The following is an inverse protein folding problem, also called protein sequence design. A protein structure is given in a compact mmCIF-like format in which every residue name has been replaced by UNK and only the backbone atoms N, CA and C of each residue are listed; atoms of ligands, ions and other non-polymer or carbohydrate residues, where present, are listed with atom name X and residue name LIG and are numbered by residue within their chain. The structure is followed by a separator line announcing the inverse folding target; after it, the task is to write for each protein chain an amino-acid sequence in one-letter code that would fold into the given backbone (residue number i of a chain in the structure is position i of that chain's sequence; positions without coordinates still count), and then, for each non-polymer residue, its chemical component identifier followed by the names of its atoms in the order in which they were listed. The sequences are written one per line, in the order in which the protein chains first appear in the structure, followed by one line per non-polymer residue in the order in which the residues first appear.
data_IF_010257888122
#
_entry.id   IF_010257888122
#
_cell.length_a   1.000
_cell.length_b   1.000
_cell.length_c   1.000
_cell.angle_alpha   90.00
_cell.angle_beta   90.00
_cell.angle_gamma   90.00
#
_symmetry.space_group_name_H-M   'P 1'
#
loop_
_entity.id
_entity.type
_entity.pdbx_description
1 polymer ?
#
# COMPACT_ATOMS: atom_id res chain seq x y z
N UNK A 1 -0.05 9.65 15.46
CA UNK A 1 -1.52 9.70 14.82
C UNK A 1 -2.62 10.37 15.88
N UNK A 2 -2.82 9.95 16.91
CA UNK A 2 -4.36 10.25 17.68
C UNK A 2 -3.69 11.67 17.39
N UNK A 3 -2.96 12.64 17.91
CA UNK A 3 -2.86 14.24 18.48
C UNK A 3 -2.72 14.52 16.93
N UNK A 4 -2.82 13.82 15.82
CA UNK A 4 -2.84 14.93 14.37
C UNK A 4 -4.55 14.77 13.95
N UNK A 5 -4.98 13.65 14.41
CA UNK A 5 -5.97 13.46 14.23
C UNK A 5 -6.83 14.17 14.93
N UNK A 6 -6.46 14.83 16.28
CA UNK A 6 -7.06 15.77 17.10
C UNK A 6 -7.17 17.34 16.30
N UNK A 7 -6.07 17.52 16.65
CA UNK A 7 -5.48 18.87 15.53
C UNK A 7 -6.62 19.10 14.41
N UNK A 8 -6.62 17.86 13.13
CA UNK A 8 -7.71 18.08 12.29
C UNK A 8 -9.24 18.46 12.80
N UNK A 9 -9.84 17.26 13.93
CA UNK A 9 -11.32 17.82 14.17
C UNK A 9 -11.15 18.79 14.97
N UNK A 10 -10.13 19.77 15.80
CA UNK A 10 -10.42 21.09 15.90
C UNK A 10 -9.97 21.88 15.13
N UNK A 11 -9.02 22.08 14.13
CA UNK A 11 -8.75 22.88 12.85
C UNK A 11 -10.32 23.19 11.89
N UNK A 12 -10.46 25.03 12.10
CA UNK A 12 -11.16 25.75 10.73
C UNK A 12 -10.36 26.04 9.94
N UNK A 13 -8.92 26.44 10.07
CA UNK A 13 -8.06 27.00 9.40
C UNK A 13 -6.96 26.06 8.07
N UNK A 14 -6.96 26.31 7.04
CA UNK A 14 -5.83 25.62 5.92
C UNK A 14 -4.88 25.41 7.01
N UNK A 15 -4.05 26.43 7.47
CA UNK A 15 -2.90 25.95 8.23
C UNK A 15 -3.11 24.94 9.23
N UNK A 16 -4.22 24.87 9.85
CA UNK A 16 -4.35 23.80 10.71
C UNK A 16 -4.32 22.42 10.50
N UNK A 17 -4.98 22.39 8.92
CA UNK A 17 -4.80 20.71 8.45
C UNK A 17 -3.41 20.92 7.47
N UNK A 18 -2.55 21.67 7.12
CA UNK A 18 -1.24 21.66 7.09
C UNK A 18 -0.49 21.17 8.18
N UNK A 19 -0.59 21.64 9.83
CA UNK A 19 -0.26 20.99 10.73
C UNK A 19 -0.60 19.64 10.99
N UNK A 20 -2.02 19.33 10.70
CA UNK A 20 -2.42 18.17 11.67
C UNK A 20 -1.97 16.92 9.85
N UNK A 21 -1.82 17.21 9.07
CA UNK A 21 -1.12 16.53 8.12
C UNK A 21 0.46 16.28 8.60
N UNK A 22 1.14 17.29 8.58
CA UNK A 22 2.73 17.02 8.86
C UNK A 22 2.89 16.06 10.30
N UNK A 23 2.30 16.44 11.42
CA UNK A 23 2.06 15.52 12.63
C UNK A 23 1.60 13.63 12.40
N UNK A 24 0.83 13.96 10.90
CA UNK A 24 -0.17 12.57 10.70
C UNK A 24 0.93 11.74 9.69
N UNK A 25 2.19 12.24 9.22
CA UNK A 25 3.13 12.02 8.56
C UNK A 25 4.13 11.82 9.66
N UNK A 26 4.33 12.43 10.45
CA UNK A 26 5.65 11.65 11.24
C UNK A 26 5.40 10.70 12.23
N UNK A 27 3.30 10.48 12.30
CA UNK A 27 3.34 9.47 13.11
C UNK A 27 2.62 8.15 12.64
N UNK A 28 2.63 8.38 11.04
CA UNK A 28 2.58 6.92 9.84
C UNK A 28 4.20 6.96 10.00
N UNK A 29 5.24 7.78 9.94
CA UNK A 29 6.59 6.94 9.54
C UNK A 29 7.04 6.11 10.82
N UNK A 30 6.92 6.52 11.98
CA UNK A 30 6.91 5.73 13.57
C UNK A 30 6.15 4.58 13.95
N UNK A 31 4.33 4.36 13.10
CA UNK A 31 3.70 3.73 13.11
C UNK A 31 3.56 2.82 11.72
N UNK A 32 4.43 2.80 11.00
CA UNK A 32 4.51 2.03 9.68
C UNK A 32 4.70 0.04 9.68
N UNK A 33 4.84 -0.39 8.71
CA UNK A 33 5.11 -1.62 8.77
C UNK A 33 6.75 -1.76 9.05
N UNK A 34 7.45 -0.63 9.00
CA UNK A 34 8.62 -0.78 9.61
C UNK A 34 9.39 -1.55 10.78
N UNK A 35 8.14 -0.73 11.93
CA UNK A 35 8.84 -1.11 13.34
C UNK A 35 7.88 -2.45 13.89
N UNK A 36 6.90 -2.64 12.91
CA UNK A 36 6.33 -3.76 12.69
C UNK A 36 6.84 -5.48 12.26
N UNK A 37 7.64 -4.60 11.32
CA UNK A 37 8.62 -6.03 10.41
C UNK A 37 10.00 -6.29 11.44
N UNK A 38 10.26 -5.04 12.04
CA UNK A 38 11.46 -5.84 12.91
C UNK A 38 10.71 -6.56 13.98
N UNK A 39 9.72 -5.94 14.77
CA UNK A 39 9.44 -6.23 16.14
C UNK A 39 8.96 -7.94 16.07
N UNK A 40 8.27 -8.14 14.52
CA UNK A 40 8.23 -9.54 14.09
C UNK A 40 8.90 -10.36 13.58
N UNK A 41 10.17 -9.85 13.46
CA UNK A 41 11.33 -10.70 13.21
C UNK A 41 12.18 -11.01 14.00
N UNK A 42 12.03 -10.22 15.78
CA UNK A 42 12.23 -10.44 16.71
C UNK A 42 11.56 -11.64 17.86
N UNK A 43 10.36 -11.71 17.51
CA UNK A 43 9.01 -12.79 18.11
C UNK A 43 8.83 -13.84 17.70
N UNK A 44 9.51 -14.01 16.11
CA UNK A 44 8.83 -15.27 15.27
C UNK A 44 10.33 -15.65 14.44
N UNK A 45 10.94 -16.62 14.76
CA UNK A 45 11.63 -17.44 14.16
C UNK A 45 11.04 -18.25 12.95
N UNK A 46 9.74 -19.04 12.98
CA UNK A 46 9.12 -19.62 12.65
C UNK A 46 8.00 -18.58 11.87
N UNK A 47 7.44 -19.24 10.32
CA UNK A 47 6.68 -18.33 10.07
C UNK A 47 6.19 -16.81 10.28
N UNK A 48 7.47 -16.23 9.85
CA UNK A 48 8.13 -14.34 9.56
C UNK A 48 6.65 -13.99 8.44
N UNK A 49 7.09 -14.90 7.40
CA UNK A 49 6.43 -14.45 6.22
C UNK A 49 4.55 -14.48 6.26
N UNK A 50 4.11 -15.44 7.07
CA UNK A 50 3.08 -15.28 7.34
C UNK A 50 2.01 -13.95 8.17
N UNK A 51 3.06 -13.39 9.75
CA UNK A 51 3.06 -12.96 10.31
C UNK A 51 3.12 -11.61 9.73
N UNK A 52 3.90 -11.04 8.79
CA UNK A 52 4.55 -9.88 8.09
C UNK A 52 3.34 -9.75 6.87
N UNK A 53 2.67 -11.11 6.27
CA UNK A 53 1.38 -10.79 5.51
C UNK A 53 0.38 -10.71 5.84
N UNK A 54 0.01 -11.20 7.08
CA UNK A 54 -1.40 -10.59 8.21
C UNK A 54 -1.60 -8.80 8.27
N UNK A 55 0.40 -8.82 8.80
CA UNK A 55 0.00 -7.37 8.76
C UNK A 55 -0.48 -6.68 8.17
N UNK A 56 0.53 -7.08 6.83
CA UNK A 56 0.21 -6.22 5.27
C UNK A 56 -1.30 -6.21 5.06
N UNK A 57 -1.83 -7.14 5.05
CA UNK A 57 -3.30 -7.62 4.76
C UNK A 57 -4.35 -6.54 5.91
N UNK A 58 -4.08 -6.46 6.96
CA UNK A 58 -5.04 -5.59 7.93
C UNK A 58 -5.20 -3.95 7.18
N UNK A 59 -4.43 -3.93 6.28
CA UNK A 59 -4.43 -2.21 5.49
C UNK A 59 -5.83 -2.62 4.50
N UNK A 60 -6.62 -3.72 4.08
CA UNK A 60 -7.51 -3.89 3.16
C UNK A 60 -8.49 -3.94 4.00
N UNK A 61 -8.41 -4.80 5.58
CA UNK A 61 -9.33 -4.96 6.33
C UNK A 61 -9.81 -3.68 6.94
N UNK A 62 -9.12 -2.47 7.20
CA UNK A 62 -9.07 -1.20 8.25
C UNK A 62 -10.24 -0.86 6.75
N UNK A 63 -10.11 -0.52 5.99
CA UNK A 63 -10.62 -0.05 4.18
C UNK A 63 -11.87 -0.76 4.50
N UNK A 64 -11.84 -1.93 4.77
CA UNK A 64 -13.74 -2.55 4.73
C UNK A 64 -14.58 -2.34 5.98
N UNK A 65 -14.12 -2.10 7.21
CA UNK A 65 -14.58 -1.79 8.25
C UNK A 65 -14.73 0.15 8.20
N UNK A 66 -13.67 0.81 8.25
CA UNK A 66 -13.86 2.15 8.29
C UNK A 66 -14.20 3.10 7.45
N UNK A 67 -14.13 2.81 6.20
CA UNK A 67 -15.00 3.64 4.67
C UNK A 67 -16.75 3.55 4.91
N UNK A 68 -17.09 2.48 5.24
CA UNK A 68 -19.09 2.97 5.47
C UNK A 68 -19.40 3.56 7.04
N UNK A 69 -18.15 3.19 8.14
CA UNK A 69 -18.54 3.76 9.36
C UNK A 69 -18.50 5.35 9.40
N UNK A 70 -16.85 5.67 8.69
CA UNK A 70 -16.53 7.12 8.74
C UNK A 70 -18.30 7.72 7.50
N UNK A 71 -18.21 7.33 6.63
CA UNK A 71 -19.25 7.85 5.49
C UNK A 71 -20.70 7.93 6.30
N UNK A 72 -20.37 7.34 7.29
CA UNK A 72 -22.41 7.40 7.84
C UNK A 72 -21.75 8.25 8.92
N UNK A 73 -21.41 8.22 9.88
CA UNK A 73 -20.27 9.79 10.72
C UNK A 73 -20.40 10.69 9.79
N UNK A 74 -19.95 10.75 8.82
CA UNK A 74 -19.87 11.92 7.86
C UNK A 74 -21.20 12.69 7.53
N UNK A 75 -22.08 11.78 7.17
CA UNK A 75 -23.19 12.18 6.86
C UNK A 75 -24.24 12.98 7.87
N UNK A 76 -24.26 12.26 8.94
CA UNK A 76 -24.74 12.84 10.46
C UNK A 76 -24.68 13.39 11.00
N UNK A 77 -23.46 13.26 11.03
CA UNK A 77 -22.18 14.21 12.10
C UNK A 77 -20.87 15.14 11.89
N UNK A 78 -21.34 15.27 10.87
CA UNK A 78 -19.92 16.26 9.50
C UNK A 78 -18.75 14.90 9.75
N UNK A 79 -17.47 15.82 9.19
CA UNK A 79 -16.29 15.55 9.33
C UNK A 79 -15.54 15.94 10.47
N UNK A 80 -15.99 16.98 11.38
CA UNK A 80 -14.92 17.25 12.48
C UNK A 80 -15.52 16.07 13.57
N UNK A 81 -16.53 15.11 13.22
CA UNK A 81 -16.73 14.04 13.95
C UNK A 81 -16.26 12.46 13.90
N UNK A 82 -16.23 12.49 12.52
CA UNK A 82 -15.24 11.76 11.79
C UNK A 82 -13.46 11.95 12.04
N UNK A 83 -12.81 12.63 12.29
CA UNK A 83 -11.69 12.96 12.70
C UNK A 83 -11.34 12.82 14.49
N UNK A 84 -12.39 13.10 14.93
CA UNK A 84 -12.50 12.73 16.45
C UNK A 84 -12.46 11.05 16.64
N UNK A 85 -13.57 10.59 16.09
CA UNK A 85 -13.47 9.42 15.98
C UNK A 85 -12.00 8.49 15.43
N UNK A 86 -11.44 8.87 15.04
CA UNK A 86 -10.21 8.52 14.41
C UNK A 86 -9.08 8.67 15.36
N UNK A 87 -9.29 9.68 15.99
CA UNK A 87 -8.15 10.46 17.14
C UNK A 87 -8.30 9.32 18.10
N UNK A 88 -9.40 8.86 18.81
CA UNK A 88 -9.78 7.99 19.93
C UNK A 88 -9.39 6.39 19.12
N UNK A 89 -10.07 5.96 18.35
CA UNK A 89 -9.88 5.05 17.60
C UNK A 89 -8.05 5.15 17.91
N UNK A 90 -6.80 5.79 17.23
CA UNK A 90 -5.24 5.57 17.19
C UNK A 90 -5.26 5.87 18.92
N UNK A 91 -5.83 6.68 19.75
CA UNK A 91 -5.37 6.48 20.83
C UNK A 91 -5.66 5.46 21.71
N UNK A 92 -6.56 4.49 21.33
CA UNK A 92 -6.71 3.03 21.76
C UNK A 92 -6.04 2.51 21.17
N UNK A 93 -5.65 2.04 20.13
CA UNK A 93 -4.58 1.47 19.81
C UNK A 93 -3.37 1.60 20.19
N UNK A 94 -2.61 2.85 20.27
CA UNK A 94 -1.41 3.39 21.31
C UNK A 94 -1.21 2.69 22.74
N UNK A 95 -2.47 3.12 22.99
CA UNK A 95 -2.57 1.99 24.50
C UNK A 95 -2.62 0.88 24.72
N UNK A 96 -2.74 -0.20 23.48
CA UNK A 96 -3.06 -1.29 23.59
C UNK A 96 -1.54 -2.10 23.52
N UNK A 97 -1.30 -1.06 22.04
CA UNK A 97 0.15 -1.15 21.37
C UNK A 97 1.35 -1.22 22.84
N UNK A 98 1.18 -0.33 23.85
CA UNK A 98 1.59 0.25 24.76
C UNK A 98 1.83 -0.97 26.02
N UNK A 99 0.40 -1.07 26.08
CA UNK A 99 0.48 -2.33 27.29
C UNK A 99 0.59 -3.74 26.80
N UNK A 100 0.36 -4.35 25.46
CA UNK A 100 0.39 -5.41 25.43
C UNK A 100 1.55 -5.78 24.72
N UNK A 101 2.40 -4.90 23.54
CA UNK A 101 3.29 -5.06 22.77
C UNK A 101 4.77 -5.26 23.89
N UNK A 102 5.90 -6.33 23.68
CA UNK A 102 6.82 -5.88 24.36
C UNK A 102 8.12 -5.80 23.30
N UNK A 103 9.27 -5.31 23.57
CA UNK A 103 10.07 -5.08 21.91
C UNK A 103 10.58 -6.58 21.75
N UNK A 104 11.47 -7.62 22.69
CA UNK A 104 11.32 -8.54 22.94
C UNK A 104 10.64 -9.84 23.44
N UNK A 105 10.66 -11.06 23.30
CA UNK A 105 10.64 -11.99 23.88
C UNK A 105 11.99 -12.47 25.36
N UNK A 106 12.98 -12.04 25.33
CA UNK A 106 13.50 -12.21 26.26
C UNK A 106 13.39 -11.15 27.56
N UNK A 107 12.60 -10.63 27.18
CA UNK A 107 12.08 -9.42 28.38
C UNK A 107 11.14 -9.81 28.88
N UNK A 108 10.40 -11.28 28.60
CA UNK A 108 9.68 -12.12 29.15
C UNK A 108 9.90 -13.13 29.33
N UNK A 109 11.11 -13.61 29.68
CA UNK A 109 12.14 -14.60 29.71
C UNK A 109 11.00 -16.07 29.32
N UNK A 110 11.11 -15.40 27.23
CA UNK A 110 10.26 -16.86 26.26
C UNK A 110 11.37 -16.26 25.35
N UNK A 111 11.19 -17.62 25.14
CA UNK A 111 11.80 -17.82 23.65
C UNK A 111 10.98 -17.34 22.53
N UNK A 112 11.78 -17.08 21.39
CA UNK A 112 11.13 -16.59 20.07
C UNK A 112 10.54 -18.14 19.52
N UNK A 113 9.16 -17.41 18.78
CA UNK A 113 8.30 -18.75 18.19
C UNK A 113 9.15 -19.65 17.54
N UNK A 114 9.57 -20.99 17.41
CA UNK A 114 10.17 -21.85 16.22
C UNK A 114 11.90 -21.90 16.69
N UNK A 115 12.08 -21.52 17.50
CA UNK A 115 13.16 -20.98 18.71
C UNK A 115 14.26 -22.69 19.00
N UNK A 116 13.12 -23.13 19.65
CA UNK A 116 13.34 -25.10 20.35
C UNK A 116 13.30 -25.56 18.61
N UNK A 117 13.04 -25.77 17.55
CA UNK A 117 13.17 -26.49 16.59
C UNK A 117 14.00 -26.40 16.06
N UNK A 118 15.41 -25.99 16.53
CA UNK A 118 17.44 -26.31 15.68
C UNK A 118 16.92 -25.64 14.83
N UNK A 119 15.84 -24.95 13.62
CA UNK A 119 16.24 -24.51 12.63
C UNK A 119 17.05 -22.86 12.73
N UNK A 120 17.96 -23.06 11.93
CA UNK A 120 18.80 -22.02 11.62
C UNK A 120 18.08 -20.83 11.48
N UNK A 121 18.05 -19.07 11.97
CA UNK A 121 16.88 -18.50 11.35
C UNK A 121 16.36 -18.61 9.64
N UNK A 122 15.73 -19.31 9.47
CA UNK A 122 14.92 -19.18 8.28
C UNK A 122 15.17 -17.16 7.45
N UNK A 123 16.32 -16.99 7.11
CA UNK A 123 16.26 -15.40 6.28
C UNK A 123 15.02 -15.62 5.56
N UNK A 124 14.54 -13.92 6.20
CA UNK A 124 12.99 -13.62 4.97
C UNK A 124 13.62 -13.20 3.55
N UNK A 125 12.58 -14.98 2.61
CA UNK A 125 12.90 -15.16 1.52
C UNK A 125 13.89 -16.58 1.44
N UNK A 126 13.71 -17.62 1.64
CA UNK A 126 14.26 -18.78 1.35
C UNK A 126 14.67 -18.44 -0.49
N UNK A 127 15.99 -18.14 -0.95
CA UNK A 127 15.53 -17.79 -1.81
C UNK A 127 16.30 -19.47 -2.69
N UNK A 128 16.37 -19.28 -4.35
CA UNK A 128 16.83 -21.01 -4.42
C UNK A 128 18.45 -20.61 -4.43
N UNK A 129 19.08 -21.75 -4.11
CA UNK A 129 20.28 -21.76 -3.66
C UNK A 129 21.67 -20.96 -4.99
N UNK A 130 21.34 -20.29 -5.47
CA UNK A 130 22.03 -19.84 -6.44
C UNK A 130 22.37 -18.00 -6.19
N UNK A 131 23.79 -18.21 -5.50
CA UNK A 131 23.91 -16.71 -5.21
C UNK A 131 23.77 -15.16 -6.38
N UNK A 132 22.84 -14.67 -6.08
CA UNK A 132 22.45 -13.65 -7.37
C UNK A 132 23.45 -13.01 -7.33
N UNK A 133 24.26 -12.36 -8.11
CA UNK A 133 25.32 -11.49 -8.25
C UNK A 133 24.13 -9.89 -8.02
N UNK A 134 24.50 -9.20 -7.13
CA UNK A 134 23.87 -7.34 -7.27
C UNK A 134 24.22 -6.95 -8.70
N UNK A 135 23.14 -6.51 -9.03
CA UNK A 135 23.13 -5.73 -9.95
C UNK A 135 23.51 -4.00 -9.94
N UNK A 136 24.31 -3.67 -11.48
CA UNK A 136 25.09 -2.49 -11.11
C UNK A 136 23.80 -1.46 -11.17
N UNK A 137 24.17 -0.53 -10.13
CA UNK A 137 23.37 1.03 -9.56
C UNK A 137 23.15 1.57 -10.72
N UNK A 138 23.86 2.01 -12.05
CA UNK A 138 23.11 2.18 -13.19
C UNK A 138 21.75 1.46 -13.51
N UNK A 139 21.25 -0.18 -13.49
CA UNK A 139 20.82 -0.82 -14.61
C UNK A 139 19.19 -0.94 -13.23
N UNK A 140 19.68 -0.63 -12.16
CA UNK A 140 18.27 -0.06 -10.98
C UNK A 140 17.62 1.08 -11.33
N UNK A 141 18.41 2.24 -11.95
CA UNK A 141 17.00 3.42 -12.20
C UNK A 141 15.94 3.01 -12.64
N UNK A 142 15.94 2.14 -13.60
CA UNK A 142 14.37 1.80 -14.11
C UNK A 142 13.24 1.17 -12.80
N UNK A 143 13.67 0.42 -11.61
CA UNK A 143 12.89 0.31 -10.69
C UNK A 143 12.88 1.36 -10.00
N UNK A 144 14.05 2.36 -9.58
CA UNK A 144 13.23 3.09 -8.64
C UNK A 144 12.43 4.71 -9.49
N UNK A 145 12.20 4.28 -10.76
CA UNK A 145 11.68 5.48 -11.48
C UNK A 145 9.78 4.74 -11.30
N UNK A 146 10.11 3.21 -11.48
CA UNK A 146 8.49 2.30 -11.40
C UNK A 146 8.35 2.73 -9.45
N UNK A 147 8.89 2.57 -8.88
CA UNK A 147 8.79 2.22 -7.62
C UNK A 147 7.94 3.75 -7.25
N UNK A 148 8.58 5.22 -7.97
CA UNK A 148 7.49 6.35 -7.81
C UNK A 148 6.65 6.42 -8.52
N UNK A 149 6.53 6.53 -9.85
CA UNK A 149 5.32 6.32 -10.58
C UNK A 149 4.13 5.20 -9.75
N UNK A 150 4.53 4.27 -9.26
CA UNK A 150 3.88 3.12 -8.57
C UNK A 150 3.33 4.00 -7.46
N UNK A 151 3.81 4.60 -7.04
CA UNK A 151 4.15 5.30 -5.29
C UNK A 151 2.14 6.21 -5.92
N UNK A 152 2.31 6.93 -6.80
CA UNK A 152 1.34 7.68 -7.51
C UNK A 152 -0.12 6.70 -7.33
N UNK A 153 0.28 5.91 -7.96
CA UNK A 153 -0.50 4.72 -8.39
C UNK A 153 -1.65 4.30 -6.88
N UNK A 154 -0.75 3.53 -6.26
CA UNK A 154 -1.38 2.63 -4.89
C UNK A 154 -1.38 3.65 -4.08
N UNK A 155 -1.11 4.52 -3.94
CA UNK A 155 -1.92 6.08 -2.77
C UNK A 155 -2.97 7.15 -3.06
N UNK A 156 -2.40 7.85 -4.13
CA UNK A 156 -3.56 9.19 -4.54
C UNK A 156 -4.66 8.58 -5.21
N UNK A 157 -4.55 6.85 -6.08
CA UNK A 157 -5.59 5.95 -6.71
C UNK A 157 -6.41 6.24 -5.75
N UNK A 158 -6.35 5.14 -4.36
CA UNK A 158 -7.06 4.68 -3.96
C UNK A 158 -8.04 5.76 -3.12
N UNK A 159 -7.62 6.66 -2.16
CA UNK A 159 -7.66 7.53 -1.64
C UNK A 159 -8.89 8.67 -2.24
N UNK A 160 -8.96 8.97 -3.47
CA UNK A 160 -9.35 9.40 -4.48
C UNK A 160 -11.22 8.65 -4.81
N UNK A 161 -10.78 7.26 -4.52
CA UNK A 161 -11.82 6.54 -5.44
C UNK A 161 -13.33 6.48 -4.68
N UNK A 162 -13.70 7.46 -3.34
CA UNK A 162 -15.07 7.60 -2.95
C UNK A 162 -15.20 8.70 -3.61
N UNK A 163 -14.52 9.81 -3.89
CA UNK A 163 -14.58 11.23 -4.65
C UNK A 163 -15.11 11.24 -5.83
N UNK A 164 -14.04 10.08 -6.48
CA UNK A 164 -14.38 9.57 -8.63
C UNK A 164 -16.15 9.43 -8.34
N UNK A 165 -16.60 8.04 -7.29
CA UNK A 165 -17.82 7.62 -8.02
C UNK A 165 -18.99 8.68 -6.99
N UNK A 166 -18.91 8.79 -6.04
CA UNK A 166 -19.88 10.55 -5.57
C UNK A 166 -19.91 11.64 -6.74
N UNK A 167 -19.14 11.66 -7.15
CA UNK A 167 -18.72 12.63 -8.17
C UNK A 167 -19.46 12.43 -9.59
N UNK A 168 -19.51 10.66 -9.74
CA UNK A 168 -20.01 10.63 -11.08
C UNK A 168 -21.55 9.90 -10.45
N UNK A 169 -22.12 10.55 -9.77
CA UNK A 169 -23.72 10.16 -9.23
C UNK A 169 -23.44 9.24 -8.38
N UNK A 170 -22.86 8.19 -7.99
CA UNK A 170 -23.04 7.19 -7.27
C UNK A 170 -23.59 7.77 -5.57
N UNK A 171 -24.47 7.00 -4.76
CA UNK A 171 -25.05 7.82 -3.75
C UNK A 171 -23.78 7.47 -2.85
N UNK A 172 -23.47 8.07 -1.60
CA UNK A 172 -22.04 7.90 -0.83
C UNK A 172 -22.47 6.50 -0.32
N UNK A 173 -23.31 5.78 0.55
CA UNK A 173 -23.36 4.62 0.94
C UNK A 173 -22.88 3.86 0.03
N UNK A 174 -23.26 3.69 -1.08
CA UNK A 174 -22.87 2.42 -2.17
C UNK A 174 -20.78 3.09 -2.33
N UNK A 175 -20.76 3.70 -2.86
CA UNK A 175 -19.26 4.17 -2.83
C UNK A 175 -18.43 4.29 -1.70
N UNK A 176 -18.92 3.90 -0.82
CA UNK A 176 -18.37 3.53 0.66
C UNK A 176 -18.13 1.97 0.41
N UNK A 177 -19.24 1.18 0.30
CA UNK A 177 -19.36 0.20 -0.19
C UNK A 177 -18.27 -0.60 -1.28
N UNK A 178 -18.13 0.03 -2.27
CA UNK A 178 -17.23 0.04 -3.28
C UNK A 178 -15.88 -0.18 -2.86
N UNK A 179 -15.70 1.03 -1.86
CA UNK A 179 -14.31 1.14 -1.32
C UNK A 179 -13.87 0.34 -0.34
N UNK A 180 -15.01 -0.13 0.44
CA UNK A 180 -14.67 -1.62 1.00
C UNK A 180 -14.51 -2.64 0.49
N UNK A 181 -15.03 -2.84 -1.09
CA UNK A 181 -14.85 -4.05 -1.75
C UNK A 181 -13.40 -3.61 -2.40
N UNK A 182 -12.83 -2.57 -2.54
CA UNK A 182 -11.59 -2.26 -3.23
C UNK A 182 -10.88 -2.76 -2.01
N UNK A 183 -11.15 -3.07 -0.18
CA UNK A 183 -10.26 -3.62 0.57
C UNK A 183 -10.28 -4.78 0.82
N UNK A 184 -11.38 -5.82 0.32
CA UNK A 184 -11.07 -6.89 0.24
C UNK A 184 -10.48 -7.42 -0.58
N UNK A 185 -10.60 -6.89 -2.14
CA UNK A 185 -9.80 -7.34 -2.92
C UNK A 185 -7.98 -6.98 -3.16
N UNK A 186 -7.84 -5.87 -2.13
CA UNK A 186 -6.40 -5.49 -2.03
C UNK A 186 -6.04 -6.84 -0.94
N UNK A 187 -6.96 -6.55 0.19
CA UNK A 187 -6.37 -7.52 0.93
C UNK A 187 -5.75 -9.59 0.22
N UNK A 188 -7.01 -9.62 -0.30
CA UNK A 188 -6.60 -11.05 -1.31
C UNK A 188 -5.56 -10.88 -1.84
N UNK A 189 -5.74 -9.73 -3.29
CA UNK A 189 -4.41 -9.24 -3.97
C UNK A 189 -2.79 -9.52 -2.96
N UNK A 190 -2.89 -9.34 -1.84
CA UNK A 190 -1.56 -9.14 -1.12
C UNK A 190 -1.20 -10.25 -0.77
N UNK A 191 -2.33 -11.30 -0.38
CA UNK A 191 -1.81 -13.01 -0.37
C UNK A 191 -1.38 -13.57 -1.47
N UNK A 192 -2.44 -13.32 -2.61
CA UNK A 192 -2.10 -14.31 -3.48
C UNK A 192 -0.87 -13.52 -4.63
N UNK A 193 -0.65 -12.33 -4.80
CA UNK A 193 1.18 -11.67 -5.45
C UNK A 193 1.90 -12.44 -4.78
N UNK A 194 1.98 -12.48 -3.04
CA UNK A 194 2.96 -13.05 -2.87
C UNK A 194 3.38 -14.47 -2.88
N UNK A 195 2.56 -14.68 -2.76
CA UNK A 195 2.18 -16.76 -2.99
C UNK A 195 2.87 -16.90 -4.24
N UNK A 196 1.97 -16.24 -5.56
CA UNK A 196 1.99 -16.33 -6.69
C UNK A 196 3.41 -15.89 -7.65
N UNK A 197 4.53 -14.72 -6.71
CA UNK A 197 5.51 -14.57 -6.86
C UNK A 197 6.51 -15.44 -6.73
N UNK A 198 6.20 -16.31 -5.22
CA UNK A 198 7.14 -17.07 -5.08
C UNK A 198 6.70 -18.48 -5.46
N UNK A 199 5.99 -18.95 -6.37
CA UNK A 199 5.23 -20.20 -7.04
C UNK A 199 6.10 -20.01 -8.80
N UNK A 200 5.55 -18.74 -9.11
CA UNK A 200 5.34 -18.66 -10.68
C UNK A 200 6.81 -17.47 -10.98
N UNK A 201 7.34 -16.94 -10.17
CA UNK A 201 8.65 -15.74 -10.14
C UNK A 201 8.21 -14.43 -10.65
N UNK A 202 8.60 -13.03 -10.24
CA UNK A 202 8.11 -11.93 -10.21
C UNK A 202 7.90 -11.46 -11.33
N UNK A 203 8.67 -11.84 -12.66
CA UNK A 203 8.91 -11.58 -13.83
C UNK A 203 7.16 -11.66 -14.53
N UNK A 204 6.99 -13.08 -14.25
CA UNK A 204 5.55 -13.39 -15.31
C UNK A 204 4.47 -12.91 -14.09
N UNK A 205 4.44 -12.85 -12.75
CA UNK A 205 3.43 -12.38 -12.17
C UNK A 205 3.56 -10.83 -12.02
N UNK A 206 4.38 -10.11 -12.20
CA UNK A 206 5.10 -9.01 -12.77
C UNK A 206 3.91 -8.24 -14.25
N UNK A 207 3.71 -9.13 -15.02
CA UNK A 207 2.60 -9.22 -16.24
C UNK A 207 1.12 -9.12 -15.76
N UNK A 208 1.07 -10.31 -15.32
CA UNK A 208 -0.27 -10.97 -14.97
C UNK A 208 -0.96 -9.66 -13.89
N UNK A 209 -0.24 -9.17 -12.92
CA UNK A 209 -1.02 -8.47 -12.13
C UNK A 209 -0.98 -6.85 -12.41
N UNK A 210 0.52 -6.51 -13.55
CA UNK A 210 0.21 -5.34 -13.79
C UNK A 210 -0.76 -5.12 -15.24
N UNK A 211 -1.55 -6.21 -15.90
CA UNK A 211 -2.66 -6.29 -16.57
C UNK A 211 -3.49 -5.97 -15.90
N UNK A 212 -3.91 -6.84 -14.36
CA UNK A 212 -5.03 -6.69 -13.65
C UNK A 212 -4.98 -4.96 -13.55
N UNK A 213 -4.06 -4.56 -13.08
CA UNK A 213 -3.93 -3.20 -12.47
C UNK A 213 -4.70 -2.09 -13.83
N UNK A 214 -4.02 -2.34 -14.77
CA UNK A 214 -4.13 -1.72 -15.99
C UNK A 214 -5.53 -1.89 -16.12
N UNK A 215 -5.75 -2.77 -16.29
CA UNK A 215 -7.49 -3.14 -16.39
C UNK A 215 -8.21 -2.21 -15.60
N UNK A 216 -8.13 -2.44 -14.02
CA UNK A 216 -9.11 -1.67 -13.00
C UNK A 216 -8.91 -0.02 -13.21
N UNK A 217 -7.69 0.60 -13.62
CA UNK A 217 -7.55 2.11 -13.82
C UNK A 217 -8.21 2.62 -15.38
N UNK A 218 -8.24 1.72 -16.35
CA UNK A 218 -9.33 1.86 -17.38
C UNK A 218 -11.12 2.11 -16.96
N UNK A 219 -11.24 1.00 -15.91
CA UNK A 219 -12.73 1.03 -15.87
C UNK A 219 -12.71 1.88 -14.83
N UNK A 220 -11.69 2.80 -14.05
CA UNK A 220 -12.12 3.83 -13.19
C UNK A 220 -11.91 4.63 -13.98
N UNK A 221 -11.42 5.00 -14.97
CA UNK A 221 -11.74 6.00 -16.01
C UNK A 221 -12.84 6.16 -16.69
N UNK A 222 -13.73 5.42 -16.71
CA UNK A 222 -14.87 4.92 -17.05
C UNK A 222 -16.16 5.41 -16.65
N UNK A 223 -15.67 5.94 -15.22
CA UNK A 223 -16.59 6.29 -13.93
C UNK A 223 -18.18 7.08 -14.46
N UNK A 224 -17.53 8.34 -15.40
CA UNK A 224 -18.19 8.91 -15.83
C UNK A 224 -19.38 8.16 -16.61
N UNK A 225 -19.61 6.85 -17.22
CA UNK A 225 -20.30 6.36 -17.93
C UNK A 225 -21.97 6.24 -16.89
N UNK A 226 -21.30 5.58 -15.62
CA UNK A 226 -22.72 6.00 -14.26
C UNK A 226 -22.69 4.16 -14.62
N UNK A 227 -22.34 3.55 -14.60
CA UNK A 227 -22.68 1.94 -14.98
C UNK A 227 -22.24 1.24 -13.66
N UNK A 228 -22.91 1.12 -12.87
CA UNK A 228 -22.81 0.35 -11.82
C UNK A 228 -21.56 -0.69 -11.59
N UNK A 229 -21.97 -1.84 -12.00
CA UNK A 229 -21.34 -2.90 -12.68
C UNK A 229 -19.54 -2.42 -13.27
N UNK A 230 -19.69 -1.28 -13.90
CA UNK A 230 -18.47 -1.19 -14.10
C UNK A 230 -17.12 -0.57 -12.91
N UNK A 231 -18.28 0.50 -12.22
CA UNK A 231 -17.50 0.83 -10.88
C UNK A 231 -17.42 -0.13 -10.21
N UNK A 232 -18.24 -1.26 -9.65
CA UNK A 232 -17.51 -2.24 -9.02
C UNK A 232 -16.57 -3.43 -9.74
N UNK A 233 -16.30 -3.29 -10.75
CA UNK A 233 -15.33 -4.28 -11.48
C UNK A 233 -14.52 -3.42 -11.36
N UNK A 234 -14.45 -2.20 -11.32
CA UNK A 234 -12.71 -1.33 -11.49
C UNK A 234 -12.29 -1.72 -10.01
N UNK A 235 -13.04 -1.48 -8.81
CA UNK A 235 -12.21 -1.60 -7.90
C UNK A 235 -11.88 -2.93 -7.28
N UNK A 236 -12.79 -3.89 -7.54
CA UNK A 236 -12.13 -5.45 -7.43
C UNK A 236 -10.78 -5.19 -8.73
N UNK A 237 -10.85 -5.23 -9.45
CA UNK A 237 -9.81 -5.34 -10.24
C UNK A 237 -8.46 -4.59 -10.12
N UNK A 238 -8.94 -3.49 -9.51
CA UNK A 238 -7.86 -2.77 -9.28
C UNK A 238 -6.91 -2.79 -7.40
N UNK A 239 -8.01 -3.52 -6.88
CA UNK A 239 -7.41 -3.61 -5.45
C UNK A 239 -6.51 -4.70 -5.73
N UNK A 240 -7.10 -5.89 -6.68
CA UNK A 240 -6.42 -6.86 -6.65
C UNK A 240 -5.07 -7.29 -7.21
N UNK A 241 -4.66 -5.62 -8.20
CA UNK A 241 -3.48 -5.45 -8.88
C UNK A 241 -2.81 -4.52 -8.26
N UNK A 242 -3.65 -2.76 -7.33
CA UNK A 242 -2.33 -2.65 -6.34
C UNK A 242 -1.40 -3.56 -5.49
N UNK A 243 -1.12 -4.50 -4.93
CA UNK A 243 -0.51 -5.21 -4.18
C UNK A 243 1.13 -5.48 -5.42
N UNK A 244 1.12 -5.08 -6.93
CA UNK A 244 2.36 -4.95 -7.72
C UNK A 244 3.30 -3.85 -7.40
N UNK A 245 2.47 -2.90 -6.86
CA UNK A 245 3.25 -1.52 -6.13
C UNK A 245 3.43 -1.42 -4.59
N UNK A 246 3.14 -2.52 -3.76
CA UNK A 246 3.49 -2.47 -2.63
C UNK A 246 4.18 -3.79 -2.23
N UNK A 247 3.70 -4.97 -2.38
CA UNK A 247 4.21 -6.06 -1.79
C UNK A 247 5.46 -6.45 -3.56
N UNK A 248 4.95 -5.69 -4.56
CA UNK A 248 6.02 -6.04 -6.06
C UNK A 248 7.94 -5.57 -5.53
N UNK A 249 7.95 -4.29 -4.09
CA UNK A 249 8.89 -3.38 -4.17
C UNK A 249 10.02 -4.63 -3.67
N UNK A 250 9.22 -5.31 -2.47
CA UNK A 250 10.21 -5.78 -1.89
C UNK A 250 10.58 -7.23 -2.48
N UNK A 251 9.82 -7.82 -3.49
CA UNK A 251 9.82 -9.18 -4.47
C UNK A 251 10.87 -8.76 -5.41
N UNK A 252 10.99 -7.32 -5.82
CA UNK A 252 12.32 -6.96 -6.61
C UNK A 252 13.67 -6.56 -6.28
N UNK A 253 13.28 -6.40 -5.15
CA UNK A 253 14.47 -5.80 -4.08
C UNK A 253 15.08 -7.08 -3.74
N UNK A 254 14.16 -8.45 -3.68
CA UNK A 254 14.65 -9.72 -3.05
C UNK A 254 15.75 -10.39 -4.88
N UNK A 255 14.79 -10.08 -5.84
CA UNK A 255 14.96 -10.66 -7.30
C UNK A 255 16.84 -10.01 -7.69
N UNK A 256 16.45 -8.54 -7.54
CA UNK A 256 17.78 -7.70 -7.70
C UNK A 256 19.08 -7.40 -6.86
N UNK A 257 18.76 -7.01 -5.72
CA UNK A 257 19.63 -6.33 -4.62
C UNK A 257 20.79 -7.71 -4.25
N UNK A 258 20.38 -8.71 -4.43
CA UNK A 258 21.26 -9.79 -3.74
C UNK A 258 21.22 -9.86 -2.20
N UNK A 259 21.53 -11.13 -2.22
CA UNK A 259 21.87 -10.95 0.14
C UNK A 259 22.20 -10.17 0.40
N UNK A 260 23.26 -9.53 -0.31
CA UNK A 260 23.95 -8.00 0.97
C UNK A 260 23.43 -6.92 0.20
N UNK A 261 22.35 -6.72 -0.40
CA UNK A 261 21.62 -5.30 -0.57
C UNK A 261 20.05 -5.28 -0.52
N UNK A 262 19.40 -6.58 -0.34
CA UNK A 262 18.10 -6.29 -0.65
C UNK A 262 17.47 -5.19 0.33
N UNK A 263 18.27 -5.47 1.56
CA UNK A 263 17.51 -4.58 3.07
C UNK A 263 17.31 -2.81 2.26
N UNK A 264 18.77 -2.15 1.79
CA UNK A 264 19.29 -1.24 1.29
C UNK A 264 18.32 -0.89 -0.20
N UNK A 265 17.93 -1.74 -1.31
CA UNK A 265 17.28 -1.69 -2.00
C UNK A 265 15.91 -1.49 -2.01
N UNK A 266 15.68 -2.18 -1.24
CA UNK A 266 13.79 -1.88 -0.54
C UNK A 266 13.32 -0.51 0.23
N UNK A 267 14.91 0.01 1.13
CA UNK A 267 14.63 1.36 1.28
C UNK A 267 14.60 2.32 0.65
N UNK A 268 15.41 1.72 -0.57
CA UNK A 268 15.55 2.81 -1.90
C UNK A 268 14.12 3.09 -2.44
N UNK A 269 14.07 1.88 -2.97
CA UNK A 269 12.50 1.68 -3.75
C UNK A 269 11.21 2.25 -3.10
N UNK A 270 11.05 2.35 -1.96
CA UNK A 270 10.45 2.38 -0.52
C UNK A 270 10.27 4.58 -0.59
N UNK A 271 11.45 4.81 -0.66
CA UNK A 271 11.45 6.30 -0.58
C UNK A 271 11.48 6.97 -1.87
N UNK A 272 11.25 6.16 -3.20
CA UNK A 272 10.95 6.73 -4.21
C UNK A 272 9.73 6.23 -4.36
N UNK A 273 9.30 5.35 -3.83
CA UNK A 273 7.50 5.45 -3.76
C UNK A 273 6.73 6.48 -3.18
N UNK A 274 7.33 6.83 -2.06
CA UNK A 274 6.90 7.98 -1.22
C UNK A 274 7.33 9.08 -1.61
N UNK A 275 8.10 9.77 -2.57
CA UNK A 275 8.28 10.61 -3.44
C UNK A 275 7.42 10.91 -4.72
N UNK A 276 6.97 9.57 -5.24
CA UNK A 276 6.00 9.71 -6.16
C UNK A 276 4.66 10.26 -5.44
N UNK A 277 4.36 9.19 -4.50
CA UNK A 277 3.18 9.42 -3.71
C UNK A 277 2.53 10.88 -3.60
N UNK A 278 4.00 11.33 -2.87
CA UNK A 278 3.90 12.94 -2.29
C UNK A 278 3.74 13.91 -3.80
N UNK A 279 4.45 13.87 -4.51
CA UNK A 279 4.68 14.58 -5.98
C UNK A 279 3.35 14.42 -6.61
N UNK A 280 2.66 13.63 -6.05
CA UNK A 280 1.34 13.01 -7.41
C UNK A 280 -0.10 13.40 -6.52
N UNK A 281 0.31 13.10 -5.08
CA UNK A 281 -0.74 13.41 -4.11
C UNK A 281 -2.48 14.35 -4.76
N UNK A 282 -1.70 15.45 -5.21
CA UNK A 282 -2.90 16.36 -5.71
C UNK A 282 -3.23 16.32 -7.17
N UNK A 283 -2.53 15.66 -8.03
CA UNK A 283 -2.74 15.63 -9.02
C UNK A 283 -4.31 15.17 -9.74
N UNK A 284 -4.82 14.13 -9.04
CA UNK A 284 -6.42 13.68 -9.24
C UNK A 284 -7.07 14.92 -8.79
N UNK A 285 -7.19 16.19 -8.18
CA UNK A 285 -8.03 16.97 -8.02
C UNK A 285 -7.51 18.17 -8.82
N UNK A 286 -6.47 18.46 -8.90
CA UNK A 286 -6.12 19.51 -9.93
C UNK A 286 -6.63 18.94 -11.43
N UNK A 287 -6.41 17.85 -11.58
CA UNK A 287 -7.51 17.37 -13.00
C UNK A 287 -8.97 17.22 -13.08
N UNK A 288 -9.56 17.18 -11.73
CA UNK A 288 -11.05 17.37 -11.71
C UNK A 288 -11.46 18.87 -11.45
N UNK A 289 -10.62 19.70 -11.02
CA UNK A 289 -11.03 21.23 -10.88
C UNK A 289 -10.79 21.79 -12.55
N UNK A 290 -9.96 21.17 -13.47
CA UNK A 290 -10.17 21.73 -14.51
C UNK A 290 -11.39 20.95 -15.89
N UNK A 291 -11.04 19.59 -15.60
CA UNK A 291 -11.96 18.77 -16.35
C UNK A 291 -13.20 18.82 -15.87
N UNK A 292 -13.70 19.46 -14.58
CA UNK A 292 -15.10 18.94 -14.19
C UNK A 292 -15.58 17.16 -13.61
N UNK A 293 -14.25 16.19 -13.55
CA UNK A 293 -14.32 14.85 -13.60
C UNK A 293 -13.51 14.61 -12.95
N UNK A 294 -13.28 13.30 -12.08
CA UNK A 294 -11.87 12.46 -11.43
C UNK A 294 -11.17 11.65 -12.55
N UNK A 295 -12.29 11.40 -13.43
CA UNK A 295 -12.03 9.80 -14.22
C UNK A 295 -10.67 10.12 -15.09
N UNK A 296 -10.54 11.21 -15.53
CA UNK A 296 -9.28 11.56 -16.44
C UNK A 296 -8.08 11.24 -15.65
N UNK A 297 -7.77 11.40 -14.65
CA UNK A 297 -6.66 11.21 -13.72
C UNK A 297 -6.08 10.04 -13.49
N UNK A 298 -7.45 8.87 -13.66
CA UNK A 298 -7.07 7.40 -13.73
C UNK A 298 -6.04 6.97 -14.73
N UNK A 299 -6.43 7.96 -15.31
CA UNK A 299 -6.17 7.59 -17.60
C UNK A 299 -4.61 7.85 -16.75
N UNK A 300 -3.75 9.16 -16.03
CA UNK A 300 -2.94 9.65 -15.79
C UNK A 300 -2.10 8.39 -15.46
N UNK A 301 -3.04 7.95 -14.60
CA UNK A 301 -1.95 6.54 -13.24
C UNK A 301 -2.09 5.35 -14.05
N UNK A 302 -3.27 5.16 -15.01
CA UNK A 302 -2.62 4.20 -15.78
C UNK A 302 -1.36 4.26 -17.18
N UNK A 303 -1.02 5.11 -17.62
CA UNK A 303 0.29 5.92 -18.02
C UNK A 303 1.30 5.59 -17.26
N UNK A 304 1.16 5.81 -16.14
CA UNK A 304 2.20 5.85 -14.89
C UNK A 304 2.17 4.30 -14.52
N UNK A 305 1.30 3.36 -14.46
CA UNK A 305 1.62 2.23 -14.24
C UNK A 305 2.12 1.12 -15.38
N UNK A 306 1.48 1.77 -16.46
CA UNK A 306 2.49 0.93 -17.90
C UNK A 306 3.81 1.53 -17.95
N UNK A 307 4.26 2.94 -17.82
CA UNK A 307 5.86 2.98 -17.55
C UNK A 307 6.44 1.62 -16.49
N UNK A 308 5.92 2.13 -15.42
CA UNK A 308 6.14 1.57 -14.31
C UNK A 308 6.78 -0.22 -14.96
N UNK A 309 5.50 -0.87 -15.26
CA UNK A 309 5.56 -2.05 -15.98
C UNK A 309 6.88 -2.41 -16.74
N UNK A 310 6.59 -1.67 -17.69
CA UNK A 310 7.48 -1.86 -18.66
C UNK A 310 9.40 -1.53 -18.14
N UNK A 311 9.40 -0.76 -17.44
CA UNK A 311 10.88 -0.40 -16.72
C UNK A 311 10.85 -1.74 -15.67
N UNK A 312 10.26 -1.91 -15.25
CA UNK A 312 10.39 -3.39 -14.25
C UNK A 312 10.43 -4.49 -14.95
N UNK A 313 9.63 -5.12 -16.55
CA UNK A 313 10.45 -6.06 -16.82
C UNK A 313 11.51 -5.66 -17.75
N UNK A 314 11.76 -4.78 -18.48
CA UNK A 314 13.18 -4.57 -18.99
C UNK A 314 13.97 -4.30 -18.25
N UNK A 315 14.30 -4.71 -16.75
CA UNK A 315 15.23 -4.89 -15.86
C UNK A 315 15.39 -6.09 -15.87
N UNK A 316 14.14 -7.12 -15.39
CA UNK A 316 14.24 -8.14 -15.72
C UNK A 316 14.93 -9.11 -17.07
N UNK A 317 13.99 -8.47 -18.20
CA UNK A 317 15.10 -8.88 -19.44
C UNK A 317 16.61 -8.85 -19.59
N UNK A 318 16.81 -7.53 -18.90
CA UNK A 318 18.49 -7.49 -18.84
C UNK A 318 19.19 -8.40 -18.09
N UNK A 319 18.62 -8.58 -16.67
CA UNK A 319 19.58 -9.41 -16.06
C UNK A 319 19.41 -10.57 -16.75
N UNK A 320 18.44 -11.19 -17.58
CA UNK A 320 18.60 -12.41 -18.00
C UNK A 320 19.50 -12.79 -18.98
N UNK A 321 19.72 -11.51 -19.89
CA UNK A 321 21.46 -11.27 -20.71
C UNK A 321 22.63 -11.36 -20.18
N UNK A 322 22.83 -11.05 -18.67
CA UNK A 322 23.60 -10.74 -18.29
C UNK A 322 24.02 -12.15 -17.19
#
# INVERSE_FOLDING_TARGET
SAVSFAVFAASKTLAGFYLGGVLAGIGYGFGSMIPATILINRWFHRKKGLAIGLCSASTGLAMIVFSPILTAICETRGLQACFLVEAVFSLVCAVLVFLLIRESPEKLSLSAYGAEDGCAPAEPGAQPDTPLTPLPRRRLLPLWLAAGLLGAVASPGPTHLMILYTTAGMAAHAAALAVSLFGVALMVGKCVYGTACDRFGGYRMGWLFGAILCGGLVLCALADTKIAVIMFAAVVLYGLGVPLSTVGLAVWSADFGGEARVAQLVQQLQLSYAIGSLLLSTMPGMIADRTGSYAPAYLVLLACSVVSILAVQRTYLARAKS
#
